data_IF_460246840264
#
_entry.id   IF_460246840264
#
_cell.length_a   1.000
_cell.length_b   1.000
_cell.length_c   1.000
_cell.angle_alpha   90.00
_cell.angle_beta   90.00
_cell.angle_gamma   90.00
#
_symmetry.space_group_name_H-M   'P 1'
#
loop_
_entity.id
_entity.type
_entity.pdbx_description
1 polymer ?
#
# COMPACT_ATOMS: atom_id res chain seq x y z
N UNK A 1 -3.32 1.17 -27.98
CA UNK A 1 -2.22 0.43 -26.37
C UNK A 1 -2.35 -1.05 -26.81
N UNK A 2 -1.28 -1.08 -27.16
CA UNK A 2 -0.71 -2.78 -26.90
C UNK A 2 -1.19 -3.29 -26.02
N UNK A 3 -0.98 -4.39 -25.86
CA UNK A 3 -2.01 -5.32 -24.32
C UNK A 3 -0.96 -6.00 -23.34
N UNK A 4 -0.01 -5.34 -23.85
CA UNK A 4 0.93 -5.81 -23.18
C UNK A 4 2.23 -5.17 -22.66
N UNK A 5 1.88 -3.71 -22.33
CA UNK A 5 2.92 -3.05 -22.04
C UNK A 5 2.62 -2.54 -21.06
N UNK A 6 3.68 -2.74 -19.65
CA UNK A 6 3.24 -2.48 -18.06
C UNK A 6 3.83 -0.90 -18.02
N UNK A 7 2.77 0.20 -17.81
CA UNK A 7 2.77 1.59 -17.54
C UNK A 7 3.55 1.53 -15.81
N UNK A 8 4.58 1.41 -15.63
CA UNK A 8 5.93 1.47 -14.35
C UNK A 8 5.18 2.99 -14.31
N UNK A 9 4.89 4.06 -14.98
CA UNK A 9 4.72 5.18 -14.06
C UNK A 9 3.14 5.21 -13.83
N UNK A 10 2.33 4.50 -13.73
CA UNK A 10 1.20 3.91 -12.84
C UNK A 10 1.14 2.85 -11.92
N UNK A 11 2.10 1.61 -12.20
CA UNK A 11 2.32 1.05 -10.93
C UNK A 11 2.64 1.95 -9.56
N UNK A 12 3.90 3.01 -10.06
CA UNK A 12 4.24 3.40 -9.03
C UNK A 12 3.52 4.65 -8.21
N UNK A 13 2.25 5.01 -8.94
CA UNK A 13 1.43 6.25 -8.85
C UNK A 13 0.67 5.08 -8.20
N UNK A 14 -0.12 3.97 -8.30
CA UNK A 14 -0.97 2.94 -7.58
C UNK A 14 0.15 2.52 -6.37
N UNK A 15 1.12 2.38 -6.43
CA UNK A 15 1.53 2.00 -4.97
C UNK A 15 1.91 3.53 -3.69
N UNK A 16 1.91 4.46 -4.35
CA UNK A 16 2.04 5.75 -3.62
C UNK A 16 0.53 5.89 -3.31
N UNK A 17 -0.49 5.63 -3.76
CA UNK A 17 -1.61 6.23 -3.67
C UNK A 17 -2.03 4.47 -2.09
N UNK A 18 -1.75 3.41 -2.40
CA UNK A 18 -2.00 2.56 -1.40
C UNK A 18 -0.97 3.16 0.07
N UNK A 19 -0.08 3.17 -0.06
CA UNK A 19 0.79 3.55 1.10
C UNK A 19 0.25 5.21 1.41
N UNK A 20 -0.25 5.70 0.70
CA UNK A 20 -0.87 7.00 1.78
C UNK A 20 -2.39 6.34 2.40
N UNK A 21 -3.01 5.54 1.61
CA UNK A 21 -4.41 5.32 2.28
C UNK A 21 -3.68 4.26 3.79
N UNK A 22 -2.83 3.59 3.67
CA UNK A 22 -2.36 3.10 4.65
C UNK A 22 -1.87 3.76 5.61
N UNK A 23 -1.70 4.95 5.64
CA UNK A 23 -1.28 5.69 6.16
C UNK A 23 -1.99 6.45 7.13
N UNK A 24 -3.44 6.56 6.51
CA UNK A 24 -4.87 7.49 6.94
C UNK A 24 -5.19 6.76 7.48
N UNK A 25 -5.63 5.01 7.22
CA UNK A 25 -6.38 3.76 7.86
C UNK A 25 -4.96 3.67 9.43
N UNK A 26 -3.81 3.24 9.38
CA UNK A 26 -2.91 3.96 10.65
C UNK A 26 -3.36 5.21 12.05
N UNK A 27 -3.33 6.12 10.94
CA UNK A 27 -3.78 7.39 11.60
C UNK A 27 -5.05 7.43 12.39
N UNK A 28 -6.20 6.94 12.07
CA UNK A 28 -7.44 6.76 12.27
C UNK A 28 -7.55 5.91 12.84
N UNK A 29 -6.99 4.62 12.90
CA UNK A 29 -7.19 3.43 13.90
C UNK A 29 -6.47 3.95 15.18
N UNK A 30 -5.41 5.19 15.38
CA UNK A 30 -4.24 5.41 16.64
C UNK A 30 -5.44 6.56 17.44
N UNK A 31 -6.26 7.29 16.66
CA UNK A 31 -7.25 8.05 16.77
C UNK A 31 -8.18 7.86 17.36
N UNK A 32 -8.59 6.65 16.89
CA UNK A 32 -10.04 5.92 17.37
C UNK A 32 -9.84 5.13 18.75
N UNK A 33 -8.49 4.55 19.12
CA UNK A 33 -7.93 3.55 20.19
C UNK A 33 -7.75 4.78 21.39
N UNK A 34 -7.42 6.18 20.97
CA UNK A 34 -7.42 7.37 22.24
C UNK A 34 -8.42 8.09 22.21
N UNK A 35 -10.06 7.81 22.00
CA UNK A 35 -10.84 8.36 21.96
C UNK A 35 -11.11 7.79 23.76
N UNK A 36 -11.78 8.35 24.52
CA UNK A 36 -12.41 8.02 26.07
C UNK A 36 -13.75 8.07 26.09
N UNK A 37 -14.21 7.01 26.32
CA UNK A 37 -15.88 6.37 26.39
C UNK A 37 -15.90 6.89 27.58
N UNK A 38 -15.38 7.93 28.57
CA UNK A 38 -15.88 8.64 29.81
C UNK A 38 -16.81 9.59 29.01
N UNK A 39 -18.10 9.69 30.21
CA UNK A 39 -18.92 10.82 29.90
C UNK A 39 -20.40 10.24 28.97
N UNK A 40 -20.24 9.38 28.56
CA UNK A 40 -21.64 8.40 27.25
C UNK A 40 -22.39 8.20 28.11
N UNK A 41 -22.17 7.77 29.81
CA UNK A 41 -23.55 7.61 30.64
C UNK A 41 -23.67 6.27 30.90
N UNK A 42 -23.46 5.86 32.47
CA UNK A 42 -23.59 4.68 33.01
C UNK A 42 -24.34 3.47 32.20
N UNK A 43 -23.45 2.50 31.54
CA UNK A 43 -23.91 1.55 30.73
C UNK A 43 -23.70 1.25 28.91
N UNK A 44 -23.71 2.28 28.84
CA UNK A 44 -23.51 2.96 27.19
C UNK A 44 -21.53 2.67 26.97
N UNK A 45 -20.85 3.29 28.37
CA UNK A 45 -19.42 3.28 27.88
C UNK A 45 -18.85 2.29 27.67
N UNK A 46 -18.99 0.87 27.98
CA UNK A 46 -18.45 -0.27 27.86
C UNK A 46 -18.66 -0.66 26.33
N UNK A 47 -19.52 -0.49 25.79
CA UNK A 47 -20.74 -0.72 24.64
C UNK A 47 -19.44 0.05 23.66
N UNK A 48 -19.35 1.44 23.61
CA UNK A 48 -18.55 2.37 23.20
C UNK A 48 -16.92 1.91 22.91
N UNK A 49 -16.18 1.89 24.64
CA UNK A 49 -15.49 1.54 24.38
C UNK A 49 -14.84 0.22 23.47
N UNK A 50 -15.66 -0.75 23.94
CA UNK A 50 -15.71 -1.93 22.88
C UNK A 50 -16.02 -2.25 21.32
N UNK A 51 -16.60 -1.05 20.78
CA UNK A 51 -16.78 -0.33 19.23
C UNK A 51 -15.63 -0.07 18.85
N UNK A 52 -15.11 1.38 19.70
CA UNK A 52 -13.85 1.94 18.77
C UNK A 52 -12.46 1.13 19.07
N UNK A 53 -12.81 0.13 20.28
CA UNK A 53 -11.20 -0.52 20.06
C UNK A 53 -11.43 -1.78 19.02
N UNK A 54 -12.51 -2.04 18.67
CA UNK A 54 -12.97 -2.97 17.93
C UNK A 54 -12.75 -2.41 16.18
N UNK A 55 -12.97 -1.27 15.79
CA UNK A 55 -12.98 -0.75 14.42
C UNK A 55 -11.55 -0.11 14.66
N UNK A 56 -11.20 0.57 15.81
CA UNK A 56 -9.25 0.79 15.78
C UNK A 56 -8.33 -0.08 15.29
N UNK A 57 -8.97 -2.00 15.67
CA UNK A 57 -8.11 -2.75 15.07
C UNK A 57 -8.48 -3.12 13.87
N UNK A 58 -9.82 -3.00 13.45
CA UNK A 58 -10.12 -3.05 11.99
C UNK A 58 -9.25 -2.27 11.23
N UNK A 59 -9.18 -0.71 11.90
CA UNK A 59 -8.79 0.36 10.41
C UNK A 59 -7.33 -0.42 10.52
N UNK A 60 -6.46 -0.63 11.49
CA UNK A 60 -4.98 -0.92 11.50
C UNK A 60 -4.57 -2.35 10.89
N UNK A 61 -5.66 -3.18 11.25
CA UNK A 61 -5.94 -4.74 9.86
C UNK A 61 -5.57 -4.46 8.58
N UNK A 62 -6.32 -3.31 7.94
CA UNK A 62 -6.39 -2.67 6.45
C UNK A 62 -5.53 -1.99 6.14
N UNK A 63 -4.94 -1.42 7.56
CA UNK A 63 -3.91 -0.42 6.76
C UNK A 63 -2.58 -1.34 6.80
N UNK A 64 -2.47 -2.67 7.50
CA UNK A 64 -1.43 -3.29 7.27
C UNK A 64 -1.50 -3.73 5.69
N UNK A 65 -2.75 -4.65 5.70
CA UNK A 65 -3.01 -4.87 4.43
C UNK A 65 -2.73 -3.55 2.57
N UNK A 66 -3.03 -2.46 3.06
CA UNK A 66 -2.78 -1.34 1.99
C UNK A 66 -1.17 -1.52 1.98
N UNK A 67 -0.37 -1.56 3.02
CA UNK A 67 0.92 -1.34 2.90
C UNK A 67 1.70 -2.21 2.10
N UNK A 68 0.73 -4.00 2.51
CA UNK A 68 1.55 -5.32 1.09
C UNK A 68 0.92 -4.75 0.27
N UNK A 69 -0.04 -4.04 0.06
CA UNK A 69 -0.18 -3.85 -1.44
C UNK A 69 0.91 -2.77 -2.36
N UNK A 70 0.93 -1.93 -1.69
CA UNK A 70 2.41 -0.90 -1.62
C UNK A 70 3.36 -1.56 -1.89
N UNK A 71 3.78 -2.32 -1.19
CA UNK A 71 5.22 -3.12 -1.36
C UNK A 71 5.53 -4.22 -2.50
N UNK A 72 3.77 -4.88 -2.71
CA UNK A 72 3.97 -5.92 -3.94
C UNK A 72 4.04 -4.76 -5.02
N UNK A 73 3.69 -4.20 -5.43
CA UNK A 73 3.24 -2.63 -6.02
C UNK A 73 4.90 -2.08 -6.55
N UNK A 74 5.77 -2.23 -5.61
CA UNK A 74 6.85 -1.69 -5.64
C UNK A 74 7.81 -2.54 -5.88
N UNK A 75 7.45 -3.97 -6.17
CA UNK A 75 7.92 -4.99 -6.27
C UNK A 75 8.57 -5.47 -7.47
N UNK A 76 6.69 -5.29 -8.13
CA UNK A 76 6.84 -5.00 -9.40
C UNK A 76 7.43 -4.23 -10.51
N UNK A 77 7.59 -3.37 -9.85
CA UNK A 77 8.29 -2.16 -10.91
C UNK A 77 9.21 -2.46 -10.52
N UNK A 78 9.84 -2.68 -9.65
CA UNK A 78 11.36 -3.41 -9.59
C UNK A 78 11.66 -4.37 -10.30
N UNK A 79 10.99 -5.55 -10.32
CA UNK A 79 11.29 -6.26 -10.99
C UNK A 79 11.19 -6.48 -12.94
N UNK A 80 10.09 -5.48 -13.43
CA UNK A 80 9.85 -4.60 -14.65
C UNK A 80 11.34 -4.19 -15.44
N UNK A 81 11.46 -2.91 -13.79
CA UNK A 81 12.60 -2.68 -14.18
C UNK A 81 14.00 -3.09 -14.73
N UNK A 82 14.48 -4.02 -13.95
CA UNK A 82 15.91 -5.54 -14.01
C UNK A 82 15.54 -6.18 -14.99
N UNK A 83 14.00 -6.59 -15.40
CA UNK A 83 14.13 -7.17 -16.68
C UNK A 83 14.23 -6.44 -18.01
N UNK A 84 13.59 -5.33 -18.00
CA UNK A 84 14.15 -3.65 -18.91
C UNK A 84 15.53 -3.35 -19.36
N UNK A 85 16.18 -3.47 -18.29
CA UNK A 85 17.65 -2.55 -17.98
C UNK A 85 18.53 -4.32 -19.02
N UNK A 86 18.39 -5.79 -18.48
CA UNK A 86 18.83 -6.79 -18.91
C UNK A 86 18.63 -7.07 -20.45
N UNK A 87 17.23 -6.67 -20.96
CA UNK A 87 16.50 -6.47 -22.45
C UNK A 87 17.37 -5.56 -23.05
N UNK A 88 17.76 -4.48 -22.81
CA UNK A 88 18.58 -3.70 -23.25
C UNK A 88 19.84 -4.04 -23.51
N UNK A 89 20.26 -3.91 -22.48
CA UNK A 89 22.31 -4.76 -22.51
C UNK A 89 22.26 -5.74 -23.26
N UNK A 90 21.83 -6.53 -23.62
CA UNK A 90 21.51 -7.91 -24.53
C UNK A 90 21.22 -7.22 -26.30
N UNK A 91 20.26 -6.61 -25.90
CA UNK A 91 20.19 -5.24 -27.42
C UNK A 91 21.59 -5.04 -28.02
N UNK A 92 22.16 -4.20 -26.96
CA UNK A 92 23.53 -2.97 -27.05
C UNK A 92 24.51 -4.23 -27.64
N UNK A 93 24.75 -5.43 -26.38
CA UNK A 93 25.53 -6.91 -27.34
C UNK A 93 25.70 -7.24 -28.31
N UNK A 94 24.33 -7.41 -28.97
CA UNK A 94 23.92 -8.08 -30.26
C UNK A 94 24.59 -7.03 -31.21
N UNK A 95 23.90 -5.49 -31.03
CA UNK A 95 24.81 -4.05 -31.97
C UNK A 95 25.81 -4.19 -32.29
N UNK A 96 26.54 -4.32 -31.00
CA UNK A 96 28.30 -4.29 -31.06
C UNK A 96 28.47 -6.05 -31.46
N UNK A 97 28.14 -7.01 -31.60
CA UNK A 97 28.68 -8.52 -32.16
C UNK A 97 28.45 -8.41 -33.61
N UNK A 98 27.34 -7.47 -34.04
CA UNK A 98 27.22 -7.62 -35.85
C UNK A 98 27.58 -6.33 -36.65
N UNK A 99 29.06 -5.42 -35.98
CA UNK A 99 29.45 -4.55 -36.10
C UNK A 99 31.33 -5.44 -36.44
#
# INVERSE_FOLDING_TARGET
MDRFSVDIGMVNTASYAWREEANVLAGGATTMGAVSATGVGDGVEDAVSTFLTTWAKYASDQSTLADSMADRLDEAAKAYTVSDYAAQDAFAQWLEGEK
#
